data_IF_295439675729
#
_entry.id   IF_295439675729
#
_cell.length_a   1.000
_cell.length_b   1.000
_cell.length_c   1.000
_cell.angle_alpha   90.00
_cell.angle_beta   90.00
_cell.angle_gamma   90.00
#
_symmetry.space_group_name_H-M   'P 1'
#
loop_
_entity.id
_entity.type
_entity.pdbx_description
1 polymer ?
#
# COMPACT_ATOMS: atom_id res chain seq x y z
N UNK A 1 -23.74 -31.84 51.87
CA UNK A 1 -23.99 -31.95 50.43
C UNK A 1 -24.77 -30.83 49.98
N UNK A 2 -24.11 -29.64 50.42
CA UNK A 2 -24.63 -28.35 49.49
C UNK A 2 -24.18 -27.69 48.78
N UNK A 3 -22.70 -27.47 48.40
CA UNK A 3 -21.79 -26.09 47.88
C UNK A 3 -22.07 -27.07 46.70
N UNK A 4 -22.19 -28.10 45.79
CA UNK A 4 -22.05 -27.94 44.88
C UNK A 4 -22.71 -27.89 43.47
N UNK A 5 -24.06 -27.51 43.48
CA UNK A 5 -25.34 -26.94 43.29
C UNK A 5 -25.10 -25.86 42.83
N UNK A 6 -24.56 -24.85 43.51
CA UNK A 6 -24.67 -23.39 43.25
C UNK A 6 -23.56 -23.13 42.14
N UNK A 7 -22.55 -23.46 42.52
CA UNK A 7 -21.12 -23.81 41.17
C UNK A 7 -21.88 -23.74 39.61
N UNK A 8 -22.57 -24.99 39.86
CA UNK A 8 -22.98 -25.20 38.39
C UNK A 8 -24.38 -24.59 37.69
N UNK A 9 -24.95 -24.08 38.42
CA UNK A 9 -25.83 -22.99 37.90
C UNK A 9 -25.31 -21.25 37.72
N UNK A 10 -24.40 -21.46 38.22
CA UNK A 10 -23.47 -19.95 37.93
C UNK A 10 -23.14 -19.85 36.40
N UNK A 11 -22.36 -21.26 36.32
CA UNK A 11 -21.72 -21.83 34.67
C UNK A 11 -22.87 -21.60 33.70
N UNK A 12 -23.87 -22.26 33.93
CA UNK A 12 -25.10 -22.03 32.74
C UNK A 12 -25.42 -20.70 32.61
N UNK A 13 -25.68 -19.80 33.41
CA UNK A 13 -26.30 -18.28 33.24
C UNK A 13 -24.93 -17.75 33.09
N UNK A 14 -23.61 -17.52 33.11
CA UNK A 14 -22.21 -17.15 32.56
C UNK A 14 -22.36 -17.20 31.16
N UNK A 15 -22.46 -18.50 30.56
CA UNK A 15 -22.46 -19.00 29.49
C UNK A 15 -23.62 -18.50 28.48
N UNK A 16 -24.66 -18.30 29.13
CA UNK A 16 -25.83 -17.99 28.44
C UNK A 16 -25.95 -16.61 27.90
N UNK A 17 -25.38 -15.33 28.81
CA UNK A 17 -25.09 -14.05 28.65
C UNK A 17 -24.17 -14.26 27.66
N UNK A 18 -23.18 -15.07 27.59
CA UNK A 18 -21.79 -15.11 26.42
C UNK A 18 -22.50 -15.14 25.20
N UNK A 19 -23.64 -15.91 25.03
CA UNK A 19 -24.06 -16.87 23.73
C UNK A 19 -24.90 -15.31 23.04
N UNK A 20 -25.70 -14.60 24.37
CA UNK A 20 -27.02 -14.07 23.76
C UNK A 20 -26.45 -12.72 23.47
N UNK A 21 -25.34 -12.40 23.70
CA UNK A 21 -24.56 -10.98 23.00
C UNK A 21 -23.50 -11.66 21.69
N UNK A 22 -23.41 -12.59 21.07
CA UNK A 22 -23.02 -12.86 20.10
C UNK A 22 -23.98 -13.10 18.95
N UNK A 23 -25.02 -13.29 19.42
CA UNK A 23 -26.15 -12.98 18.78
C UNK A 23 -26.54 -12.22 18.16
N UNK A 24 -26.66 -11.20 19.37
CA UNK A 24 -27.07 -9.39 19.07
C UNK A 24 -25.91 -9.07 17.78
N UNK A 25 -24.52 -9.16 17.71
CA UNK A 25 -23.64 -8.61 17.27
C UNK A 25 -23.80 -9.24 15.27
N UNK A 26 -24.60 -10.35 15.19
CA UNK A 26 -24.13 -11.80 14.36
C UNK A 26 -25.71 -10.63 13.58
N UNK A 27 -27.05 -9.98 14.33
CA UNK A 27 -28.21 -9.50 13.61
C UNK A 27 -27.74 -8.19 13.44
N UNK A 28 -27.13 -7.32 13.94
CA UNK A 28 -26.85 -6.10 13.42
C UNK A 28 -25.69 -6.07 11.64
N UNK A 29 -25.38 -7.57 12.09
CA UNK A 29 -24.44 -7.67 10.82
C UNK A 29 -25.40 -7.91 9.01
N UNK A 30 -26.34 -8.73 9.24
CA UNK A 30 -27.36 -9.24 8.25
C UNK A 30 -28.43 -7.51 7.83
N UNK A 31 -28.29 -6.48 8.16
CA UNK A 31 -29.12 -5.63 7.69
C UNK A 31 -28.66 -4.84 7.08
N UNK A 32 -27.65 -4.85 6.69
CA UNK A 32 -26.32 -4.18 5.75
C UNK A 32 -26.73 -4.48 4.43
N UNK A 33 -27.08 -5.52 4.33
CA UNK A 33 -26.75 -6.20 2.71
C UNK A 33 -28.13 -6.57 2.33
N UNK A 34 -29.38 -5.29 1.86
CA UNK A 34 -30.63 -5.79 1.37
C UNK A 34 -31.34 -4.60 0.35
N UNK A 35 -30.20 -3.52 0.34
CA UNK A 35 -30.65 -2.36 -1.29
C UNK A 35 -30.81 -3.13 -2.49
N UNK A 36 -31.88 -3.88 -3.29
CA UNK A 36 -31.61 -4.01 -4.36
C UNK A 36 -31.85 -2.24 -5.29
N UNK A 37 -31.09 -1.75 -5.35
CA UNK A 37 -30.98 -0.46 -6.31
C UNK A 37 -31.85 -0.73 -7.47
N UNK A 38 -33.01 -0.18 -7.44
CA UNK A 38 -33.43 -0.79 -9.03
C UNK A 38 -32.84 0.55 -10.32
N UNK A 39 -32.95 0.39 -11.35
CA UNK A 39 -32.32 0.70 -12.40
C UNK A 39 -32.90 1.79 -13.08
N UNK A 40 -33.75 1.97 -12.76
CA UNK A 40 -34.62 2.48 -13.81
C UNK A 40 -35.06 4.48 -13.83
N UNK A 41 -33.98 4.95 -12.98
CA UNK A 41 -34.32 6.53 -13.21
C UNK A 41 -33.38 7.56 -14.16
N UNK A 42 -32.01 6.38 -14.29
CA UNK A 42 -30.55 6.87 -14.90
C UNK A 42 -31.46 7.20 -16.81
N UNK A 43 -32.71 7.77 -16.53
CA UNK A 43 -32.72 7.99 -17.99
C UNK A 43 -33.94 9.19 -17.74
N UNK A 44 -34.15 9.60 -16.67
CA UNK A 44 -34.73 10.79 -16.27
C UNK A 44 -34.25 12.13 -15.76
N UNK A 45 -32.81 11.74 -15.87
CA UNK A 45 -31.80 13.36 -15.91
C UNK A 45 -31.68 13.81 -17.18
N UNK A 46 -31.82 14.70 -17.35
CA UNK A 46 -31.29 15.63 -18.76
C UNK A 46 -29.96 15.32 -19.30
N UNK A 47 -29.38 15.18 -20.01
CA UNK A 47 -27.84 14.92 -20.17
C UNK A 47 -27.72 16.51 -20.27
N UNK A 48 -26.53 16.68 -19.09
CA UNK A 48 -25.80 18.05 -18.93
C UNK A 48 -24.81 17.65 -20.26
N UNK A 49 -24.96 17.65 -21.55
CA UNK A 49 -24.38 18.78 -22.51
C UNK A 49 -24.40 20.40 -22.27
N UNK A 50 -22.61 20.20 -21.81
CA UNK A 50 -22.26 21.31 -21.83
C UNK A 50 -22.41 22.27 -23.13
N UNK A 51 -23.83 22.66 -23.53
CA UNK A 51 -23.50 23.35 -24.89
C UNK A 51 -22.82 24.63 -24.52
N UNK A 52 -21.64 24.96 -24.92
CA UNK A 52 -21.09 26.37 -25.08
C UNK A 52 -21.92 27.00 -25.94
N UNK A 53 -22.43 28.03 -25.16
CA UNK A 53 -23.07 28.97 -25.76
C UNK A 53 -22.33 30.29 -25.88
N UNK A 54 -21.59 30.39 -26.73
CA UNK A 54 -21.02 31.65 -27.50
C UNK A 54 -21.99 32.77 -27.05
N UNK A 55 -21.76 33.79 -26.16
CA UNK A 55 -22.54 34.80 -26.22
C UNK A 55 -21.66 35.67 -25.23
N UNK A 56 -20.42 36.51 -25.67
CA UNK A 56 -19.60 37.73 -24.96
C UNK A 56 -20.01 38.27 -23.74
N UNK A 57 -18.95 37.64 -23.12
CA UNK A 57 -18.79 37.78 -21.39
C UNK A 57 -17.29 38.03 -21.62
N UNK A 58 -17.03 39.25 -22.02
CA UNK A 58 -15.72 40.00 -21.56
C UNK A 58 -15.54 39.58 -19.86
N UNK A 59 -15.29 38.95 -19.78
CA UNK A 59 -14.87 39.21 -17.98
C UNK A 59 -12.97 38.67 -18.48
N UNK A 60 -12.42 40.23 -18.72
CA UNK A 60 -11.23 40.31 -18.79
C UNK A 60 -11.00 40.26 -17.04
N UNK A 61 -10.85 38.65 -16.67
CA UNK A 61 -9.77 37.73 -15.73
C UNK A 61 -8.61 38.27 -16.22
N UNK A 62 -7.70 39.17 -16.02
CA UNK A 62 -6.36 39.27 -15.98
C UNK A 62 -6.06 38.12 -14.74
N UNK A 63 -6.09 36.97 -15.09
CA UNK A 63 -5.26 35.86 -14.29
C UNK A 63 -4.34 35.53 -15.28
N UNK A 64 -2.96 36.02 -14.96
CA UNK A 64 -1.81 35.94 -15.97
C UNK A 64 -1.04 34.13 -15.37
N UNK A 65 -1.99 33.45 -15.10
CA UNK A 65 -1.64 32.48 -14.56
C UNK A 65 -2.76 31.07 -15.62
N UNK A 66 -2.62 31.43 -17.08
CA UNK A 66 -3.65 30.24 -17.69
C UNK A 66 -2.42 28.89 -17.82
N UNK A 67 -2.52 27.72 -16.75
CA UNK A 67 -1.78 26.52 -16.55
C UNK A 67 -2.28 25.55 -17.29
N UNK A 68 -0.81 25.18 -18.53
CA UNK A 68 -1.43 24.14 -19.07
C UNK A 68 -0.84 22.85 -18.69
N UNK A 69 -2.38 21.90 -18.04
CA UNK A 69 -1.89 20.32 -17.64
C UNK A 69 -1.50 20.11 -18.43
N UNK A 70 -1.04 20.01 -20.02
CA UNK A 70 -0.64 19.12 -20.87
C UNK A 70 1.02 19.21 -20.69
N UNK A 71 1.48 20.85 -20.25
CA UNK A 71 2.96 20.90 -20.18
C UNK A 71 3.01 20.27 -18.91
N UNK A 72 2.06 20.73 -18.37
CA UNK A 72 2.54 20.15 -16.74
C UNK A 72 2.83 18.70 -16.44
N UNK A 73 2.16 18.01 -17.46
CA UNK A 73 1.71 16.78 -17.18
C UNK A 73 3.15 16.04 -17.83
N UNK A 74 3.57 16.63 -19.08
CA UNK A 74 4.98 16.19 -19.24
C UNK A 74 6.33 16.22 -19.09
N UNK A 75 6.27 17.76 -18.30
CA UNK A 75 7.42 17.93 -16.96
C UNK A 75 7.18 17.06 -16.12
N UNK A 76 5.97 16.60 -15.49
CA UNK A 76 6.02 15.74 -13.98
C UNK A 76 6.21 13.78 -14.99
N UNK A 77 6.56 14.07 -15.64
CA UNK A 77 6.84 12.63 -16.42
C UNK A 77 8.03 12.59 -16.43
N UNK A 78 8.60 13.29 -16.98
CA UNK A 78 10.09 14.07 -17.20
C UNK A 78 10.99 13.99 -15.92
N UNK A 79 10.15 14.77 -15.16
CA UNK A 79 11.19 14.56 -13.39
C UNK A 79 11.13 13.78 -12.89
N UNK A 80 10.28 12.46 -12.95
CA UNK A 80 10.16 11.50 -12.75
C UNK A 80 11.31 10.25 -13.13
N UNK A 81 11.24 10.70 -14.77
CA UNK A 81 12.21 9.45 -15.27
C UNK A 81 13.53 10.14 -14.81
N UNK A 82 14.07 11.56 -14.64
CA UNK A 82 15.13 12.20 -14.43
C UNK A 82 15.56 11.65 -13.06
N UNK A 83 15.02 11.60 -11.92
CA UNK A 83 14.47 11.03 -11.05
C UNK A 83 15.04 9.59 -10.57
N UNK A 84 14.59 9.17 -11.52
CA UNK A 84 14.88 7.24 -11.99
C UNK A 84 16.20 7.05 -12.51
N UNK A 85 16.78 7.84 -13.38
CA UNK A 85 18.20 7.92 -13.85
C UNK A 85 19.39 7.96 -12.67
N UNK A 86 18.87 9.52 -11.86
CA UNK A 86 20.12 9.66 -11.06
C UNK A 86 19.70 8.29 -9.87
N UNK A 87 18.82 8.27 -9.22
CA UNK A 87 18.54 6.96 -8.13
C UNK A 87 19.69 6.02 -8.96
N UNK A 88 19.41 5.18 -10.08
CA UNK A 88 20.14 4.10 -10.89
C UNK A 88 21.52 4.65 -11.20
N UNK A 89 21.94 5.56 -11.29
CA UNK A 89 23.34 5.89 -10.95
C UNK A 89 23.93 5.96 -9.90
N UNK A 90 23.08 6.38 -8.89
CA UNK A 90 23.37 6.28 -7.30
C UNK A 90 23.66 4.72 -7.05
N UNK A 91 22.89 4.36 -7.33
CA UNK A 91 23.12 2.79 -7.24
C UNK A 91 24.37 1.86 -7.92
N UNK A 92 24.45 2.13 -9.29
CA UNK A 92 25.95 2.00 -9.96
C UNK A 92 27.32 2.37 -8.77
N UNK A 93 26.75 3.57 -8.89
CA UNK A 93 28.03 4.38 -7.76
C UNK A 93 28.46 3.46 -6.56
N UNK A 94 26.99 3.30 -5.67
CA UNK A 94 27.29 2.23 -4.35
C UNK A 94 27.74 1.04 -4.94
N UNK A 95 27.46 0.33 -6.13
CA UNK A 95 28.04 -0.78 -6.33
C UNK A 95 29.38 -0.58 -6.66
N UNK A 96 29.65 0.13 -7.42
CA UNK A 96 30.89 0.28 -8.29
C UNK A 96 32.31 0.31 -7.27
N UNK A 97 31.94 1.09 -5.75
CA UNK A 97 32.58 1.36 -4.72
C UNK A 97 32.75 0.26 -3.30
N UNK A 98 31.27 -0.52 -3.74
CA UNK A 98 31.44 -1.78 -2.49
C UNK A 98 31.78 -3.43 -3.19
N UNK A 99 32.05 -3.71 -5.14
CA UNK A 99 32.33 -4.12 -5.43
C UNK A 99 33.61 -5.10 -5.12
N UNK A 100 34.28 -5.13 -4.71
CA UNK A 100 35.55 -5.45 -4.14
C UNK A 100 35.07 -6.09 -2.45
N UNK A 101 34.30 -4.85 -1.91
CA UNK A 101 34.54 -5.73 -0.26
C UNK A 101 33.84 -6.67 0.25
N UNK A 102 34.00 -7.12 1.51
CA UNK A 102 33.52 -7.77 2.10
C UNK A 102 32.03 -7.58 2.21
N UNK A 103 31.28 -8.85 2.47
CA UNK A 103 29.92 -8.50 3.22
C UNK A 103 29.54 -7.76 4.23
N UNK A 104 30.89 -7.83 5.24
CA UNK A 104 30.79 -7.32 6.17
C UNK A 104 30.85 -5.57 6.21
N UNK A 105 32.75 -5.28 4.85
CA UNK A 105 32.92 -3.99 4.94
C UNK A 105 31.66 -3.47 4.42
N UNK A 106 30.89 -4.12 2.97
CA UNK A 106 29.88 -3.65 2.77
C UNK A 106 28.69 -3.13 3.46
N UNK A 107 28.75 -3.68 4.29
CA UNK A 107 27.45 -3.37 5.39
C UNK A 107 27.99 -1.99 6.27
N UNK A 108 29.10 -1.92 7.06
CA UNK A 108 29.94 -0.91 7.27
C UNK A 108 29.98 0.66 6.32
N UNK A 109 30.19 0.21 5.00
CA UNK A 109 30.11 1.68 4.25
C UNK A 109 28.31 2.07 4.02
N UNK A 110 27.88 1.25 3.45
CA UNK A 110 26.15 1.80 3.90
C UNK A 110 25.74 2.40 4.46
N UNK A 111 25.86 2.15 6.24
CA UNK A 111 25.96 2.94 7.40
C UNK A 111 27.34 3.91 7.31
N UNK A 112 27.81 3.90 7.00
CA UNK A 112 29.11 5.24 7.31
C UNK A 112 28.36 6.14 6.20
N UNK A 113 27.74 5.79 4.73
CA UNK A 113 27.62 7.13 3.82
C UNK A 113 25.99 7.03 3.86
N UNK A 114 25.33 6.54 4.83
CA UNK A 114 24.06 6.37 4.73
C UNK A 114 22.71 6.01 3.79
N UNK A 115 23.45 4.80 2.87
CA UNK A 115 22.89 4.39 2.22
C UNK A 115 21.67 3.24 2.49
N UNK A 116 20.81 3.94 3.74
CA UNK A 116 19.81 2.63 4.19
C UNK A 116 19.50 1.78 3.06
N UNK A 117 18.80 2.25 2.32
CA UNK A 117 17.83 1.16 1.09
C UNK A 117 18.74 0.12 0.38
N UNK A 118 20.11 0.46 0.32
CA UNK A 118 21.15 -0.50 -0.11
C UNK A 118 21.50 -1.58 1.29
N UNK A 119 21.66 -1.31 2.30
CA UNK A 119 21.89 -1.92 3.84
C UNK A 119 20.51 -2.84 3.82
N UNK A 120 19.52 -2.11 3.97
CA UNK A 120 18.27 -3.18 3.58
C UNK A 120 18.06 -4.55 3.03
N UNK A 121 18.09 -3.69 1.44
CA UNK A 121 18.28 -4.50 -0.02
C UNK A 121 19.43 -5.84 0.78
N UNK A 122 20.67 -5.21 1.43
CA UNK A 122 21.82 -6.08 1.80
C UNK A 122 22.08 -7.06 3.06
N UNK A 123 21.07 -7.10 3.35
CA UNK A 123 20.28 -7.43 4.81
C UNK A 123 19.10 -8.98 4.28
N UNK A 124 18.57 -8.28 3.36
CA UNK A 124 17.18 -9.07 3.07
C UNK A 124 17.94 -10.03 1.90
N UNK A 125 18.97 -10.00 1.25
CA UNK A 125 19.34 -11.16 0.38
C UNK A 125 20.46 -11.56 0.96
N UNK A 126 20.76 -11.41 1.87
CA UNK A 126 21.94 -12.43 2.69
C UNK A 126 20.97 -13.12 3.41
N UNK A 127 19.39 -12.81 4.34
CA UNK A 127 18.67 -13.87 5.05
C UNK A 127 18.14 -14.31 3.82
N UNK A 128 17.75 -14.02 2.56
CA UNK A 128 17.00 -14.75 1.73
C UNK A 128 18.15 -16.13 1.36
N UNK A 129 19.44 -15.94 1.05
CA UNK A 129 20.67 -16.96 0.65
C UNK A 129 20.27 -17.79 1.89
N UNK A 130 20.36 -17.29 3.37
CA UNK A 130 20.51 -18.17 4.21
C UNK A 130 18.91 -19.06 4.46
N UNK A 131 17.91 -18.63 4.14
CA UNK A 131 17.17 -19.15 3.77
C UNK A 131 16.78 -20.71 2.64
N UNK A 132 17.73 -19.99 1.53
CA UNK A 132 17.77 -20.94 0.56
C UNK A 132 19.00 -22.08 1.20
N UNK A 133 20.05 -21.89 1.67
CA UNK A 133 21.13 -22.92 2.21
C UNK A 133 20.51 -23.32 3.00
N UNK A 134 19.56 -23.36 3.99
CA UNK A 134 18.65 -23.85 5.31
C UNK A 134 17.70 -25.18 4.12
N UNK A 135 17.11 -24.60 3.37
CA UNK A 135 16.26 -25.23 2.59
C UNK A 135 17.03 -26.79 1.97
N UNK A 136 18.20 -25.90 1.00
CA UNK A 136 19.02 -27.00 0.17
C UNK A 136 19.74 -27.89 1.21
N UNK A 137 19.95 -28.13 2.84
CA UNK A 137 20.40 -28.85 3.47
C UNK A 137 19.42 -29.58 3.94
N UNK A 138 17.97 -29.57 3.65
CA UNK A 138 16.93 -30.10 4.32
C UNK A 138 16.66 -29.77 5.95
N UNK A 139 17.63 -28.66 6.31
CA UNK A 139 16.94 -27.60 7.50
C UNK A 139 15.73 -27.29 7.80
N UNK A 140 15.03 -26.95 6.87
CA UNK A 140 13.39 -26.32 6.56
C UNK A 140 12.73 -27.23 5.59
N UNK A 141 11.88 -27.31 5.40
CA UNK A 141 10.83 -27.86 4.60
C UNK A 141 10.55 -27.11 3.37
N UNK A 142 10.37 -27.19 2.18
CA UNK A 142 9.97 -26.35 1.13
C UNK A 142 8.58 -25.72 1.47
N UNK A 143 7.67 -26.33 2.35
CA UNK A 143 6.67 -25.42 2.64
C UNK A 143 6.85 -23.88 3.63
N UNK A 144 7.41 -24.24 4.73
CA UNK A 144 8.46 -23.39 5.16
C UNK A 144 8.96 -22.54 4.62
N UNK A 145 10.03 -23.01 3.68
CA UNK A 145 10.79 -22.15 2.37
C UNK A 145 9.96 -21.06 2.26
N UNK A 146 8.80 -21.58 1.43
CA UNK A 146 7.84 -20.47 0.88
C UNK A 146 7.04 -19.41 1.54
N UNK A 147 6.75 -20.03 2.84
CA UNK A 147 6.05 -18.94 3.78
C UNK A 147 7.42 -18.17 4.25
N UNK A 148 8.57 -18.36 4.64
CA UNK A 148 9.21 -17.52 4.83
C UNK A 148 9.68 -16.24 3.65
N UNK A 149 10.12 -16.92 2.42
CA UNK A 149 10.27 -15.86 1.81
C UNK A 149 9.42 -14.99 1.61
N UNK A 150 7.95 -14.87 1.27
CA UNK A 150 6.72 -14.04 1.18
C UNK A 150 7.07 -12.75 1.74
N UNK A 151 8.10 -12.83 2.52
CA UNK A 151 8.04 -11.71 3.86
C UNK A 151 9.31 -10.69 3.15
N UNK A 152 10.17 -11.76 2.60
CA UNK A 152 11.13 -10.87 1.55
C UNK A 152 11.47 -9.71 0.47
N UNK A 153 10.22 -10.69 -0.08
CA UNK A 153 9.70 -9.85 -1.77
C UNK A 153 8.68 -9.51 -1.46
N UNK A 154 8.34 -8.43 -0.91
CA UNK A 154 6.79 -7.98 -0.90
C UNK A 154 6.91 -7.03 -2.20
N UNK A 155 5.39 -7.77 -2.95
CA UNK A 155 5.29 -7.45 -4.54
C UNK A 155 4.89 -6.13 -5.02
N UNK A 156 5.98 -6.01 -6.16
CA UNK A 156 6.25 -4.62 -6.53
C UNK A 156 4.36 -3.57 -6.64
N UNK A 157 3.68 -4.33 -6.71
CA UNK A 157 2.80 -3.86 -6.63
C UNK A 157 2.44 -2.77 -5.91
N UNK A 158 2.47 -3.28 -4.19
CA UNK A 158 2.51 -2.29 -3.12
C UNK A 158 3.02 -0.84 -3.51
N UNK A 159 4.03 -0.56 -4.02
CA UNK A 159 4.66 0.41 -4.54
C UNK A 159 3.90 1.22 -5.34
N UNK A 160 3.02 0.97 -6.13
CA UNK A 160 2.87 1.44 -7.51
C UNK A 160 1.08 2.65 -7.17
N UNK A 161 0.86 2.62 -6.01
CA UNK A 161 -0.58 2.65 -5.52
C UNK A 161 -0.40 3.69 -5.04
N UNK A 162 0.85 4.78 -4.54
CA UNK A 162 1.40 6.24 -3.84
C UNK A 162 2.13 6.92 -4.85
N UNK A 163 2.32 6.01 -6.03
CA UNK A 163 3.35 7.38 -6.87
C UNK A 163 1.58 8.11 -7.78
N UNK A 164 0.86 7.66 -7.75
CA UNK A 164 -0.05 8.29 -8.95
C UNK A 164 -0.92 9.53 -7.76
N UNK A 165 -0.14 9.93 -6.64
CA UNK A 165 -1.27 11.36 -6.30
C UNK A 165 -1.10 12.42 -6.83
N UNK A 166 -2.22 12.78 -7.78
CA UNK A 166 -2.33 13.73 -8.59
C UNK A 166 -2.47 14.95 -7.43
N UNK A 167 -1.42 15.42 -7.03
CA UNK A 167 -1.72 16.46 -6.06
C UNK A 167 -2.35 17.58 -6.79
N UNK A 168 -3.61 17.65 -7.28
CA UNK A 168 -4.25 19.03 -7.80
C UNK A 168 -3.97 20.76 -6.71
N UNK A 169 -3.46 21.24 -7.05
CA UNK A 169 -3.68 22.28 -6.76
C UNK A 169 -4.88 23.31 -6.23
N UNK A 170 -5.37 22.79 -4.64
CA UNK A 170 -6.52 23.83 -4.37
C UNK A 170 -5.91 25.21 -4.44
N UNK A 171 -6.04 26.46 -5.19
CA UNK A 171 -6.01 27.57 -4.98
C UNK A 171 -7.01 28.15 -3.82
N UNK A 172 -6.58 28.99 -2.56
CA UNK A 172 -7.26 30.08 -1.82
C UNK A 172 -8.30 30.75 -2.66
#
# INVERSE_FOLDING_TARGET
MKSVKYTLVFICFFNGWLFLKKILILSISTVASGSVFSADDLLAKPQSILVLQKEDTQLELKNDQQVDFFESFKQQEQDQINQRIQDLESLQEIQANTANMSPHDRAQYYLEHRHYGALDAHGNGQQLSSLEKARNRGVISNRDYQQKIVKYNPSPIAHRSDQFKLTIPIGE
#
